data_IF_666642484419
#
_entry.id   IF_666642484419
#
_cell.length_a   1.000
_cell.length_b   1.000
_cell.length_c   1.000
_cell.angle_alpha   90.00
_cell.angle_beta   90.00
_cell.angle_gamma   90.00
#
_symmetry.space_group_name_H-M   'P 1'
#
loop_
_entity.id
_entity.type
_entity.pdbx_description
1 polymer ?
#
# COMPACT_ATOMS: atom_id res chain seq x y z
N UNK A 1 0.34 7.36 -19.32
CA UNK A 1 -0.52 6.19 -19.04
C UNK A 1 0.41 5.02 -17.96
N UNK A 2 1.61 5.14 -18.12
CA UNK A 2 2.46 4.25 -17.06
C UNK A 2 2.14 4.26 -15.73
N UNK A 3 1.74 4.72 -15.24
CA UNK A 3 1.47 4.61 -13.51
C UNK A 3 0.32 4.28 -13.16
N UNK A 4 -1.03 4.63 -14.39
CA UNK A 4 -2.28 3.47 -13.96
C UNK A 4 -2.22 2.01 -14.02
N UNK A 5 -0.85 2.07 -15.47
CA UNK A 5 -0.70 0.26 -15.49
C UNK A 5 -0.16 -0.02 -14.46
N UNK A 6 0.76 0.78 -13.73
CA UNK A 6 1.47 0.44 -12.42
C UNK A 6 0.71 0.31 -11.35
N UNK A 7 0.00 0.77 -11.41
CA UNK A 7 -1.49 0.73 -10.00
C UNK A 7 -2.17 -0.75 -9.84
N UNK A 8 -2.85 -1.32 -11.41
CA UNK A 8 -3.49 -1.92 -12.03
C UNK A 8 -2.23 -3.55 -11.39
N UNK A 9 -1.29 -3.23 -12.50
CA UNK A 9 -0.39 -4.41 -11.98
C UNK A 9 -0.22 -4.40 -10.31
N UNK A 10 0.10 -3.81 -9.48
CA UNK A 10 0.34 -3.86 -8.06
C UNK A 10 -0.72 -4.40 -7.34
N UNK A 11 -2.08 -3.69 -8.22
CA UNK A 11 -3.65 -4.70 -7.33
C UNK A 11 -3.41 -6.14 -7.57
N UNK A 12 -3.02 -6.79 -8.98
CA UNK A 12 -3.21 -8.24 -9.29
C UNK A 12 -1.99 -8.61 -8.51
N UNK A 13 -0.92 -8.13 -7.95
CA UNK A 13 0.09 -8.82 -7.22
C UNK A 13 -0.53 -8.82 -5.84
N UNK A 14 -1.16 -8.07 -5.53
CA UNK A 14 -1.74 -8.07 -3.95
C UNK A 14 -2.76 -8.98 -3.83
N UNK A 15 -3.78 -9.54 -5.22
CA UNK A 15 -4.94 -10.04 -5.02
C UNK A 15 -4.15 -11.52 -4.95
N UNK A 16 -3.22 -11.73 -5.61
CA UNK A 16 -2.11 -13.49 -5.75
C UNK A 16 -1.55 -13.64 -4.36
N UNK A 17 -1.21 -12.34 -3.73
CA UNK A 17 -0.35 -12.79 -2.36
C UNK A 17 -1.42 -13.04 -1.68
N UNK A 18 -2.56 -12.46 -1.67
CA UNK A 18 -3.65 -12.87 -0.90
C UNK A 18 -4.25 -14.39 -0.50
N UNK A 19 -4.07 -15.08 -1.98
CA UNK A 19 -5.20 -15.94 -2.23
C UNK A 19 -3.94 -16.80 -2.02
N UNK A 20 -2.52 -16.67 -1.85
CA UNK A 20 -1.57 -17.35 -1.20
C UNK A 20 -1.80 -17.60 0.06
N UNK A 21 -1.94 -16.61 0.72
CA UNK A 21 -1.97 -16.29 2.56
C UNK A 21 -3.24 -17.35 2.40
N UNK A 22 -4.15 -17.27 2.10
CA UNK A 22 -5.34 -17.57 2.46
C UNK A 22 -5.44 -19.04 2.28
N UNK A 23 -4.57 -19.98 1.23
CA UNK A 23 -4.33 -21.32 1.17
C UNK A 23 -3.46 -21.40 2.06
N UNK A 24 -2.12 -21.05 2.34
CA UNK A 24 -1.11 -21.70 2.92
C UNK A 24 -1.11 -21.26 4.75
N UNK A 25 -2.07 -20.58 4.97
CA UNK A 25 -2.56 -19.51 6.07
C UNK A 25 -1.16 -18.35 6.65
N UNK A 26 -0.90 -17.58 7.67
CA UNK A 26 -0.77 -16.42 7.94
C UNK A 26 0.83 -16.79 8.36
N UNK A 27 0.92 -18.44 9.10
CA UNK A 27 2.18 -18.98 9.67
C UNK A 27 2.72 -19.99 9.02
N UNK A 28 4.02 -19.92 8.44
CA UNK A 28 4.47 -21.21 7.86
C UNK A 28 5.30 -22.14 8.75
N UNK A 29 5.45 -23.28 8.48
CA UNK A 29 6.59 -24.31 9.32
C UNK A 29 8.44 -23.64 9.30
N UNK A 30 9.31 -23.59 9.83
CA UNK A 30 9.96 -22.97 10.23
C UNK A 30 11.05 -24.64 10.39
N UNK A 31 12.40 -23.70 10.53
CA UNK A 31 13.30 -24.74 11.16
C UNK A 31 13.06 -25.15 12.66
N UNK A 32 12.93 -26.65 12.64
CA UNK A 32 12.62 -27.09 13.98
C UNK A 32 10.98 -27.14 14.20
N UNK A 33 10.50 -26.99 15.65
CA UNK A 33 9.30 -26.45 15.83
C UNK A 33 8.76 -25.00 15.49
N UNK A 34 9.59 -23.83 15.27
CA UNK A 34 9.37 -22.65 15.11
C UNK A 34 8.22 -21.89 14.10
N UNK A 35 7.61 -21.46 13.89
CA UNK A 35 7.22 -20.61 12.29
C UNK A 35 7.36 -19.47 12.69
N UNK A 36 7.21 -19.56 11.41
CA UNK A 36 7.36 -17.72 10.52
C UNK A 36 6.46 -17.47 9.70
N UNK A 37 6.43 -15.78 9.75
CA UNK A 37 5.23 -15.18 9.13
C UNK A 37 5.53 -15.31 8.10
N UNK A 38 4.19 -16.07 6.63
CA UNK A 38 4.13 -16.11 5.30
C UNK A 38 5.17 -14.88 5.00
N UNK A 39 5.64 -15.51 3.63
CA UNK A 39 6.73 -14.30 3.02
C UNK A 39 5.36 -13.47 2.05
N UNK A 40 4.21 -13.75 1.94
CA UNK A 40 3.82 -13.18 1.05
C UNK A 40 2.69 -11.85 1.83
N UNK A 41 2.73 -12.02 3.24
CA UNK A 41 2.30 -10.77 4.03
C UNK A 41 3.08 -10.15 4.03
N UNK A 42 4.70 -9.90 3.73
CA UNK A 42 5.24 -9.20 3.97
C UNK A 42 5.51 -8.74 2.38
N UNK A 43 5.51 -9.15 1.80
CA UNK A 43 5.42 -8.69 0.58
C UNK A 43 4.61 -7.95 0.19
N UNK A 44 3.17 -8.70 0.43
CA UNK A 44 1.87 -7.42 0.91
C UNK A 44 1.83 -6.49 1.26
N UNK A 45 2.66 -6.03 2.57
CA UNK A 45 3.06 -5.04 3.16
C UNK A 45 3.81 -3.82 2.28
N UNK A 46 4.32 -4.60 1.53
CA UNK A 46 5.23 -3.62 0.34
C UNK A 46 4.64 -2.84 -0.36
N UNK A 47 4.07 -3.99 -1.23
CA UNK A 47 2.99 -3.75 -2.17
C UNK A 47 1.73 -2.60 -1.60
N UNK A 48 0.99 -2.59 -0.63
CA UNK A 48 0.67 -1.88 -0.46
C UNK A 48 1.02 -0.40 -0.07
N UNK A 49 2.14 -0.24 0.17
CA UNK A 49 3.13 0.86 0.68
C UNK A 49 3.43 1.44 -1.22
N UNK A 50 3.14 0.98 -1.85
CA UNK A 50 3.64 0.98 -3.44
C UNK A 50 2.32 1.66 -3.79
N UNK A 51 1.51 1.09 -3.68
CA UNK A 51 0.07 1.21 -3.94
C UNK A 51 -0.51 2.41 -3.76
N UNK A 52 -0.62 2.81 -2.37
CA UNK A 52 -0.94 3.90 -1.86
C UNK A 52 0.14 5.29 -2.70
N UNK A 53 1.36 5.34 -2.60
CA UNK A 53 2.24 5.77 -3.73
C UNK A 53 1.84 6.18 -5.11
N UNK A 54 1.50 5.42 -5.83
CA UNK A 54 0.82 5.39 -7.09
C UNK A 54 -0.57 5.88 -7.26
N UNK A 55 -1.41 5.81 -5.67
CA UNK A 55 -2.86 6.47 -6.11
C UNK A 55 -2.85 7.71 -5.32
N UNK A 56 -1.55 8.45 -4.83
CA UNK A 56 -1.77 9.71 -4.41
C UNK A 56 -0.59 10.41 -5.52
N UNK A 57 0.21 9.99 -6.27
CA UNK A 57 0.46 10.08 -7.49
C UNK A 57 -0.33 10.59 -8.53
N UNK A 58 -1.61 9.92 -8.97
CA UNK A 58 -2.29 9.80 -9.79
C UNK A 58 -3.75 10.65 -9.13
N UNK A 59 -3.53 11.16 -7.77
CA UNK A 59 -4.75 12.11 -7.09
C UNK A 59 -5.99 11.67 -7.06
N UNK A 60 -6.07 10.24 -7.08
CA UNK A 60 -7.43 10.26 -7.66
C UNK A 60 -8.02 10.51 -5.82
N UNK A 61 -9.23 10.61 -5.95
CA UNK A 61 -10.52 10.84 -4.94
C UNK A 61 -10.15 9.65 -3.91
N UNK A 62 -10.20 9.73 -2.54
CA UNK A 62 -10.61 9.00 -1.65
C UNK A 62 -11.28 8.21 -0.98
N UNK A 63 -11.97 8.49 -1.77
CA UNK A 63 -14.13 7.83 -1.51
C UNK A 63 -15.03 8.69 -0.66
N UNK A 64 -14.42 8.91 0.12
CA UNK A 64 -14.69 9.79 1.41
C UNK A 64 -14.67 11.52 1.36
N UNK A 65 -14.20 11.88 -0.28
CA UNK A 65 -14.87 13.07 -0.66
C UNK A 65 -16.00 13.03 -1.12
N UNK A 66 -17.81 13.27 -0.85
CA UNK A 66 -18.57 13.79 -1.14
C UNK A 66 -18.91 14.63 -1.37
N UNK A 67 -18.75 15.07 -2.68
CA UNK A 67 -19.66 16.49 -3.39
C UNK A 67 -19.29 18.08 -2.60
N UNK A 68 -18.61 18.07 -1.32
CA UNK A 68 -18.47 19.39 -1.08
C UNK A 68 -17.19 20.24 -1.47
N UNK A 69 -16.59 19.61 -2.27
CA UNK A 69 -15.07 20.10 -3.08
C UNK A 69 -15.39 20.98 -3.86
N UNK A 70 -16.64 21.58 -4.53
CA UNK A 70 -16.65 22.51 -5.73
C UNK A 70 -16.36 23.84 -5.49
N UNK A 71 -15.84 24.60 -4.20
CA UNK A 71 -15.51 26.01 -4.27
C UNK A 71 -14.43 26.10 -3.13
N UNK A 72 -13.38 25.57 -2.90
CA UNK A 72 -12.60 26.27 -2.11
C UNK A 72 -11.35 25.80 -3.16
N UNK A 73 -10.40 26.91 -3.39
CA UNK A 73 -9.29 27.15 -3.44
C UNK A 73 -8.35 26.44 -2.48
N UNK A 74 -7.99 25.19 -3.06
CA UNK A 74 -7.39 24.34 -1.86
C UNK A 74 -6.04 24.53 -1.90
N UNK A 75 -5.44 24.80 -0.71
CA UNK A 75 -3.99 25.16 -0.70
C UNK A 75 -3.30 23.97 -1.56
N UNK A 76 -2.25 23.54 -2.34
CA UNK A 76 -1.80 22.61 -3.13
C UNK A 76 -1.21 21.55 -1.91
N UNK A 77 -1.73 20.64 -1.68
CA UNK A 77 -1.87 19.56 -0.74
C UNK A 77 -0.47 18.77 -1.62
N UNK A 78 0.69 18.96 -0.83
CA UNK A 78 1.72 17.57 -1.86
C UNK A 78 1.58 16.51 -0.88
N UNK A 79 0.84 15.45 -1.96
CA UNK A 79 0.03 14.47 -1.38
C UNK A 79 1.42 13.32 -1.46
N UNK A 80 2.67 14.11 -0.85
CA UNK A 80 3.95 12.87 -0.87
C UNK A 80 3.58 11.76 0.39
N UNK A 81 3.12 10.87 -0.01
CA UNK A 81 3.31 9.84 0.72
C UNK A 81 4.37 9.80 1.75
N UNK A 82 4.28 10.42 3.00
CA UNK A 82 5.07 10.19 3.72
C UNK A 82 5.82 8.98 4.31
N UNK A 83 6.99 8.56 3.85
CA UNK A 83 7.47 7.09 4.11
C UNK A 83 7.23 6.77 5.07
N UNK A 84 7.47 5.49 6.03
CA UNK A 84 7.40 4.92 7.03
C UNK A 84 7.91 5.16 8.35
N UNK A 85 9.62 5.70 7.89
CA UNK A 85 9.85 6.49 8.93
C UNK A 85 10.32 7.81 8.86
N UNK A 86 9.74 8.93 9.63
CA UNK A 86 9.76 10.24 10.07
C UNK A 86 10.73 9.89 11.48
N UNK A 87 12.28 10.47 11.35
CA UNK A 87 12.99 10.02 12.04
C UNK A 87 12.99 11.85 12.94
N UNK A 88 11.86 11.31 14.02
CA UNK A 88 11.45 12.77 14.78
C UNK A 88 12.77 12.04 16.12
N UNK A 89 13.90 12.87 15.87
CA UNK A 89 15.10 13.03 17.35
C UNK A 89 16.32 12.67 16.40
N UNK A 90 17.01 13.75 16.02
CA UNK A 90 18.39 13.78 16.27
C UNK A 90 18.53 15.42 16.60
N UNK A 91 18.56 15.54 18.07
CA UNK A 91 19.54 17.17 18.75
C UNK A 91 20.70 16.66 19.22
#
# INVERSE_FOLDING_TARGET
MALLKEMVRTVDLLDDLAEQVQRDGLMQPGPGLSRRVHPAVVEARQARIALARLSASLRLPAGDEGDQQQDARRPQRRSGARGAYGIKGAV
#
